data_IF_885276401524
#
_entry.id   IF_885276401524
#
_cell.length_a   1.000
_cell.length_b   1.000
_cell.length_c   1.000
_cell.angle_alpha   90.00
_cell.angle_beta   90.00
_cell.angle_gamma   90.00
#
_symmetry.space_group_name_H-M   'P 1'
#
loop_
_entity.id
_entity.type
_entity.pdbx_description
1 polymer ?
#
# COMPACT_ATOMS: atom_id res chain seq x y z
N UNK A 1 -15.79 13.70 -0.81
CA UNK A 1 -15.76 12.30 -0.41
C UNK A 1 -15.44 11.43 -1.99
N UNK A 2 -16.67 11.06 -2.27
CA UNK A 2 -16.66 10.31 -4.03
C UNK A 2 -15.42 10.93 -4.81
N UNK A 3 -15.31 12.14 -5.01
CA UNK A 3 -14.28 12.26 -6.16
C UNK A 3 -12.65 12.08 -5.81
N UNK A 4 -12.22 11.82 -4.00
CA UNK A 4 -10.38 11.45 -4.21
C UNK A 4 -10.76 9.32 -4.18
N UNK A 5 -11.64 9.09 -3.65
CA UNK A 5 -11.98 7.90 -4.30
C UNK A 5 -11.72 7.43 -5.42
N UNK A 6 -12.42 7.73 -6.26
CA UNK A 6 -11.99 7.74 -7.76
C UNK A 6 -10.61 8.10 -7.85
N UNK A 7 -10.65 9.45 -7.96
CA UNK A 7 -9.25 9.44 -7.62
C UNK A 7 -7.60 8.23 -7.76
N UNK A 8 -7.99 7.89 -6.05
CA UNK A 8 -6.61 6.88 -5.55
C UNK A 8 -6.98 6.15 -6.84
N UNK A 9 -8.10 5.26 -7.20
CA UNK A 9 -8.43 4.42 -7.77
C UNK A 9 -7.87 4.40 -8.97
N UNK A 10 -8.22 5.45 -9.69
CA UNK A 10 -7.96 5.37 -11.25
C UNK A 10 -5.85 5.76 -11.64
N UNK A 11 -5.40 5.99 -10.50
CA UNK A 11 -4.08 6.21 -10.16
C UNK A 11 -3.18 5.28 -9.93
N UNK A 12 -4.03 4.04 -8.91
CA UNK A 12 -3.43 2.99 -8.37
C UNK A 12 -3.52 1.98 -9.10
N UNK A 13 -4.98 1.77 -9.19
CA UNK A 13 -5.52 0.21 -9.53
C UNK A 13 -6.83 0.52 -10.85
N UNK A 14 -6.28 1.48 -12.21
CA UNK A 14 -6.87 1.55 -12.94
C UNK A 14 -8.44 1.00 -13.56
N UNK A 15 -7.89 -0.55 -13.54
CA UNK A 15 -8.80 -1.60 -14.06
C UNK A 15 -9.91 -2.12 -12.92
N UNK A 16 -9.71 -1.66 -11.82
CA UNK A 16 -10.54 -2.02 -10.43
C UNK A 16 -11.28 -0.88 -10.06
N UNK A 17 -12.55 -1.25 -9.98
CA UNK A 17 -13.55 -0.40 -9.49
C UNK A 17 -13.56 0.04 -7.52
N UNK A 18 -13.56 1.42 -7.57
CA UNK A 18 -14.09 1.76 -6.10
C UNK A 18 -14.64 0.37 -5.20
N UNK A 19 -15.62 0.08 -5.82
CA UNK A 19 -16.31 -0.69 -5.28
C UNK A 19 -16.39 -2.21 -5.46
N UNK A 20 -14.83 -2.71 -5.85
CA UNK A 20 -14.93 -4.03 -6.29
C UNK A 20 -15.19 -4.93 -4.99
N UNK A 21 -16.24 -5.94 -5.29
CA UNK A 21 -16.12 -7.18 -4.18
C UNK A 21 -14.54 -7.75 -3.91
N UNK A 22 -14.53 -7.49 -2.17
CA UNK A 22 -13.61 -9.24 -1.84
C UNK A 22 -13.26 -9.97 -2.83
N UNK A 23 -12.05 -10.83 -2.98
CA UNK A 23 -11.77 -12.32 -3.11
C UNK A 23 -11.50 -13.05 -2.16
N UNK A 24 -12.37 -13.80 -1.91
CA UNK A 24 -11.69 -14.48 -0.55
C UNK A 24 -9.97 -15.33 -0.57
N UNK A 25 -9.77 -15.04 0.16
CA UNK A 25 -7.90 -15.56 0.63
C UNK A 25 -8.04 -16.97 0.15
N UNK A 26 -7.06 -17.05 -0.72
CA UNK A 26 -6.64 -18.54 -0.85
C UNK A 26 -5.13 -18.89 -0.46
N UNK A 27 -5.15 -19.26 0.82
CA UNK A 27 -3.54 -19.40 1.06
C UNK A 27 -2.31 -20.16 0.30
N UNK A 28 -1.56 -19.82 -0.72
CA UNK A 28 -0.60 -20.40 -1.58
C UNK A 28 1.01 -20.12 -1.11
N UNK A 29 0.92 -19.22 -0.24
CA UNK A 29 1.95 -18.38 0.30
C UNK A 29 2.72 -19.31 0.62
N UNK A 30 4.26 -19.48 0.93
CA UNK A 30 4.95 -20.14 2.09
C UNK A 30 5.27 -19.26 2.95
N UNK A 31 6.15 -19.49 4.15
CA UNK A 31 6.30 -18.78 5.67
C UNK A 31 7.55 -17.67 4.93
N UNK A 32 8.59 -17.89 4.02
CA UNK A 32 9.62 -17.03 3.12
C UNK A 32 8.94 -15.79 2.60
N UNK A 33 7.94 -16.65 1.49
CA UNK A 33 6.85 -15.38 0.98
C UNK A 33 6.33 -14.63 2.28
N UNK A 34 5.52 -15.12 2.83
CA UNK A 34 5.26 -14.02 3.61
C UNK A 34 5.92 -13.18 4.73
N UNK A 35 7.10 -13.73 4.94
CA UNK A 35 8.54 -12.91 5.57
C UNK A 35 8.76 -11.91 4.58
N UNK A 36 9.09 -12.17 3.43
CA UNK A 36 9.23 -11.31 2.09
C UNK A 36 8.11 -10.07 2.31
N UNK A 37 7.20 -10.27 2.27
CA UNK A 37 5.57 -9.68 2.21
C UNK A 37 5.65 -8.90 3.54
N UNK A 38 6.47 -8.96 4.51
CA UNK A 38 5.79 -7.86 6.01
C UNK A 38 6.50 -7.29 5.39
N UNK A 39 7.45 -6.29 4.63
CA UNK A 39 7.72 -4.84 4.61
C UNK A 39 6.87 -3.73 4.25
N UNK A 40 5.96 -4.98 3.37
CA UNK A 40 4.75 -3.77 2.63
C UNK A 40 3.68 -3.47 3.52
N UNK A 41 3.81 -4.04 4.99
CA UNK A 41 3.03 -3.86 5.36
C UNK A 41 3.37 -3.07 7.66
N UNK A 42 4.17 -2.62 7.71
CA UNK A 42 4.98 -2.29 9.04
C UNK A 42 5.72 -4.09 9.46
N UNK A 43 5.69 -4.53 8.92
CA UNK A 43 6.86 -5.61 9.40
C UNK A 43 5.72 -7.18 9.52
N UNK A 44 4.53 -6.86 9.33
CA UNK A 44 3.64 -7.98 9.57
C UNK A 44 3.03 -8.45 8.43
N UNK A 45 2.24 -9.80 8.34
CA UNK A 45 1.60 -10.27 7.40
C UNK A 45 0.16 -10.80 8.28
N UNK A 46 -0.62 -10.20 7.07
CA UNK A 46 -2.27 -10.31 7.52
C UNK A 46 -2.58 -10.10 6.07
N UNK A 47 -3.50 -11.17 5.61
CA UNK A 47 -3.43 -11.10 4.18
C UNK A 47 -4.77 -9.74 4.06
N UNK A 48 -6.19 -9.91 5.05
CA UNK A 48 -7.11 -8.72 4.89
C UNK A 48 -6.46 -7.33 4.83
N UNK A 49 -4.85 -6.82 5.15
CA UNK A 49 -4.60 -6.16 5.23
C UNK A 49 -3.31 -5.29 4.57
N UNK A 50 -2.89 -6.81 4.29
CA UNK A 50 -1.18 -6.43 3.31
C UNK A 50 -1.20 -5.68 2.18
N UNK A 51 -2.30 -5.50 1.71
CA UNK A 51 -2.39 -5.04 -0.02
C UNK A 51 -2.70 -3.83 -0.33
N UNK A 52 -2.98 -3.30 0.91
CA UNK A 52 -4.08 -1.92 1.31
C UNK A 52 -2.84 -0.82 0.57
N UNK A 53 -1.83 -0.35 0.30
CA UNK A 53 -0.55 0.02 -0.10
C UNK A 53 -0.59 0.22 -1.39
N UNK A 54 -0.73 -1.31 -2.53
CA UNK A 54 -0.07 -1.93 -3.06
C UNK A 54 -1.50 -1.13 -4.56
N UNK A 55 -0.73 -0.92 -5.53
CA UNK A 55 -1.28 -0.20 -6.50
C UNK A 55 -0.82 -1.20 -7.44
N UNK A 56 -1.83 -1.81 -8.74
CA UNK A 56 -1.60 -2.55 -10.04
C UNK A 56 -1.95 -2.22 -11.25
N UNK A 57 -1.39 -2.43 -12.59
CA UNK A 57 -1.94 -2.03 -13.97
C UNK A 57 -1.36 -2.95 -14.83
N UNK A 58 -2.21 -3.25 -16.27
CA UNK A 58 -1.85 -3.90 -17.11
C UNK A 58 -1.19 -2.80 -18.10
N UNK A 59 -0.12 -3.68 -18.23
CA UNK A 59 0.23 -3.25 -19.76
C UNK A 59 1.07 -3.71 -20.50
N UNK A 60 0.41 -3.82 -21.89
CA UNK A 60 0.93 -4.46 -22.96
C UNK A 60 0.96 -6.49 -22.49
N UNK A 61 0.03 -6.70 -21.95
CA UNK A 61 -0.41 -8.08 -21.04
C UNK A 61 0.19 -8.40 -19.47
N UNK A 62 1.39 -7.34 -19.66
CA UNK A 62 2.02 -7.70 -17.86
C UNK A 62 1.57 -6.42 -16.77
N UNK A 63 1.29 -7.33 -15.98
CA UNK A 63 1.15 -6.70 -14.61
C UNK A 63 2.02 -5.97 -13.88
N UNK A 64 1.98 -4.60 -13.74
CA UNK A 64 3.18 -3.65 -12.83
C UNK A 64 2.55 -3.70 -11.71
N UNK A 65 3.29 -3.85 -10.78
CA UNK A 65 3.04 -3.32 -9.04
C UNK A 65 3.69 -1.98 -8.67
N UNK A 66 2.95 -1.16 -7.65
CA UNK A 66 3.44 -0.33 -7.17
C UNK A 66 3.07 0.03 -6.02
N UNK A 67 3.58 0.37 -5.00
CA UNK A 67 3.69 1.14 -3.71
C UNK A 67 3.19 2.62 -3.65
N UNK A 68 1.66 2.84 -3.05
CA UNK A 68 1.49 4.12 -3.13
C UNK A 68 2.60 5.16 -1.97
N UNK A 69 2.46 6.12 -2.63
CA UNK A 69 3.70 7.32 -2.31
C UNK A 69 3.45 7.55 -0.89
N UNK A 70 4.65 7.53 0.13
CA UNK A 70 3.94 7.69 1.47
C UNK A 70 3.64 9.18 2.15
N UNK A 71 3.65 9.77 1.22
CA UNK A 71 2.81 11.17 1.17
C UNK A 71 1.14 10.95 1.18
N UNK A 72 0.88 10.19 0.40
CA UNK A 72 -0.58 10.49 -0.18
C UNK A 72 -1.20 8.91 1.05
N UNK A 73 -0.42 8.01 1.63
CA UNK A 73 -0.71 7.30 2.39
C UNK A 73 -1.00 7.85 3.88
N UNK A 74 0.23 8.90 4.44
CA UNK A 74 0.24 10.28 5.19
C UNK A 74 -0.97 11.13 5.10
N UNK A 75 -1.62 11.19 4.50
CA UNK A 75 -2.82 12.22 4.31
C UNK A 75 -3.65 11.90 4.06
N UNK A 76 -4.00 10.57 3.87
CA UNK A 76 -5.35 9.94 4.01
C UNK A 76 -5.68 9.39 5.06
N UNK A 77 -4.72 9.08 5.39
CA UNK A 77 -4.85 8.15 7.12
C UNK A 77 -4.16 8.22 8.17
N UNK A 78 -3.38 9.23 8.28
CA UNK A 78 -2.42 9.34 9.83
C UNK A 78 -2.33 11.23 9.64
N UNK A 79 -2.73 11.74 8.69
CA UNK A 79 -2.25 13.35 8.84
C UNK A 79 -3.24 13.76 10.26
N UNK A 80 -2.96 14.48 11.10
CA UNK A 80 -3.37 15.60 12.17
C UNK A 80 -3.43 17.25 11.80
N UNK A 81 -4.11 17.67 11.64
CA UNK A 81 -3.39 19.19 11.54
C UNK A 81 -3.37 19.88 12.60
N UNK A 82 -3.53 19.04 13.79
CA UNK A 82 -2.49 20.10 15.08
C UNK A 82 -1.48 19.97 15.22
N UNK A 83 -1.07 21.40 15.03
CA UNK A 83 0.77 21.52 15.29
C UNK A 83 1.11 20.91 16.34
N UNK A 84 0.68 20.78 17.57
CA UNK A 84 1.03 19.30 18.60
C UNK A 84 1.58 18.23 18.37
N UNK A 85 0.64 17.76 17.48
CA UNK A 85 1.32 16.26 16.98
C UNK A 85 2.20 16.45 15.97
N UNK A 86 3.09 17.28 15.92
CA UNK A 86 4.18 17.29 14.54
C UNK A 86 5.08 16.41 15.12
N UNK A 87 5.66 15.70 16.13
CA UNK A 87 6.80 14.61 16.09
C UNK A 87 5.26 13.09 15.91
N UNK A 88 4.39 13.62 16.20
CA UNK A 88 3.28 12.20 16.01
C UNK A 88 3.80 12.24 14.49
N UNK A 89 2.63 12.85 13.58
CA UNK A 89 2.68 13.15 11.98
C UNK A 89 4.74 12.68 11.52
N UNK A 90 5.40 12.93 12.17
CA UNK A 90 6.41 12.94 11.38
C UNK A 90 6.93 11.33 11.47
N UNK A 91 6.34 10.83 13.02
CA UNK A 91 6.66 9.42 13.00
C UNK A 91 6.09 8.25 12.17
N UNK A 92 4.85 9.05 11.76
CA UNK A 92 3.96 8.47 10.53
C UNK A 92 4.53 8.17 9.62
N UNK A 93 4.97 9.32 8.82
CA UNK A 93 5.45 9.62 7.46
C UNK A 93 7.05 8.65 7.60
N UNK A 94 7.63 8.39 8.62
CA UNK A 94 9.19 7.59 8.83
C UNK A 94 8.05 6.54 8.35
N UNK A 95 7.50 5.57 9.59
CA UNK A 95 7.14 4.57 9.00
C UNK A 95 7.15 4.38 7.46
N UNK A 96 5.78 5.04 6.79
CA UNK A 96 5.66 4.66 5.28
C UNK A 96 6.71 5.09 4.52
N UNK A 97 7.70 5.66 4.85
CA UNK A 97 9.17 6.37 4.45
C UNK A 97 9.92 4.56 4.08
N UNK A 98 9.99 4.31 5.01
CA UNK A 98 10.45 2.83 5.88
C UNK A 98 10.13 1.75 4.99
N UNK A 99 8.63 1.76 4.84
CA UNK A 99 7.93 0.49 4.26
C UNK A 99 8.16 0.45 2.73
N UNK A 100 8.17 1.75 2.49
CA UNK A 100 8.05 2.00 1.08
C UNK A 100 10.04 2.01 0.41
N UNK A 101 10.67 2.40 1.42
CA UNK A 101 12.05 2.44 0.60
C UNK A 101 12.54 0.46 0.88
N UNK A 102 11.89 -0.08 1.90
CA UNK A 102 12.38 -1.52 1.94
C UNK A 102 11.82 -1.97 0.69
N UNK A 103 10.31 -2.05 0.55
CA UNK A 103 9.67 -2.64 -0.79
C UNK A 103 10.65 -1.96 -2.38
N UNK A 104 10.99 -0.84 -2.55
CA UNK A 104 11.96 -0.50 -3.68
C UNK A 104 13.36 -1.25 -3.79
N UNK A 105 13.80 -1.18 -2.42
CA UNK A 105 15.43 -2.12 -2.33
C UNK A 105 15.03 -4.05 -2.86
N UNK A 106 14.16 -4.29 -2.77
CA UNK A 106 13.51 -5.88 -2.39
C UNK A 106 12.58 -6.24 -3.92
N UNK A 107 12.20 -4.88 -4.87
CA UNK A 107 11.11 -5.02 -5.55
C UNK A 107 11.06 -5.81 -6.81
N UNK A 108 12.34 -6.46 -7.10
CA UNK A 108 13.26 -7.41 -8.45
C UNK A 108 12.78 -8.35 -7.77
N UNK A 109 12.45 -8.86 -6.43
CA UNK A 109 12.59 -10.13 -5.82
C UNK A 109 11.43 -11.17 -5.73
N UNK A 110 10.51 -9.59 -5.72
CA UNK A 110 8.71 -9.91 -5.78
C UNK A 110 8.13 -10.29 -7.01
#
# INVERSE_FOLDING_TARGET
>A
MHKSKTAVYEMMRPAEAPDHPLVEWQDSLTADEKSMLACINAGNFEPTTQFCKIGYQEVQGEVAFSMMHPCISYLLHSYSPFSEFKPTNSGFLKKLNQDYNDYHAKKNVY
#
